data_IF_111650282334
#
_entry.id   IF_111650282334
#
_cell.length_a   1.000
_cell.length_b   1.000
_cell.length_c   1.000
_cell.angle_alpha   90.00
_cell.angle_beta   90.00
_cell.angle_gamma   90.00
#
_symmetry.space_group_name_H-M   'P 1'
#
loop_
_entity.id
_entity.type
_entity.pdbx_description
1 polymer ?
#
# COMPACT_ATOMS: atom_id res chain seq x y z
N UNK A 1 32.56 4.86 15.06
CA UNK A 1 31.64 5.63 13.91
C UNK A 1 30.54 4.29 13.84
N UNK A 2 29.08 4.42 13.95
CA UNK A 2 28.32 3.75 13.80
C UNK A 2 27.66 3.69 12.44
N UNK A 3 26.80 2.95 11.74
CA UNK A 3 25.87 2.99 10.66
C UNK A 3 25.15 3.79 10.58
N UNK A 4 24.44 4.48 11.89
CA UNK A 4 23.41 5.21 12.28
C UNK A 4 23.84 6.46 11.78
N UNK A 5 24.90 6.94 12.44
CA UNK A 5 25.65 7.84 12.22
C UNK A 5 26.25 8.42 11.13
N UNK A 6 26.65 7.64 10.51
CA UNK A 6 27.52 7.63 9.13
C UNK A 6 26.42 8.44 8.27
N UNK A 7 25.27 7.12 8.65
CA UNK A 7 24.24 7.73 7.29
C UNK A 7 23.82 8.89 7.88
N UNK A 8 23.28 9.40 8.69
CA UNK A 8 23.12 10.58 9.57
C UNK A 8 23.62 11.86 8.70
N UNK A 9 24.79 11.56 8.66
CA UNK A 9 25.90 12.77 8.33
C UNK A 9 25.35 12.75 7.06
N UNK A 10 25.29 11.82 5.79
CA UNK A 10 24.47 12.25 4.39
C UNK A 10 23.01 12.59 4.27
N UNK A 11 22.14 12.52 5.22
CA UNK A 11 20.86 12.16 5.19
C UNK A 11 20.84 13.66 5.91
N UNK A 12 21.67 14.52 6.73
CA UNK A 12 21.11 15.94 6.45
C UNK A 12 21.54 17.06 5.70
N UNK A 13 20.39 18.15 6.11
CA UNK A 13 21.10 19.22 4.75
C UNK A 13 21.85 19.88 5.53
N UNK A 14 22.15 20.77 4.52
CA UNK A 14 24.03 21.22 4.82
C UNK A 14 24.14 22.30 6.12
N UNK A 15 24.93 22.35 6.55
CA UNK A 15 24.92 22.81 7.79
C UNK A 15 24.66 24.46 8.18
N UNK A 16 23.45 24.74 8.76
CA UNK A 16 22.32 25.90 8.51
C UNK A 16 21.16 25.89 8.24
N UNK A 17 20.76 24.65 7.40
CA UNK A 17 19.82 24.39 7.55
C UNK A 17 18.79 23.82 8.66
N UNK A 18 17.87 24.03 9.00
CA UNK A 18 16.98 24.20 10.15
C UNK A 18 15.51 23.09 9.17
N UNK A 19 15.59 22.58 8.75
CA UNK A 19 14.56 21.96 8.31
C UNK A 19 14.13 20.53 8.04
N UNK A 20 13.76 19.63 8.74
CA UNK A 20 13.44 18.09 8.92
C UNK A 20 13.93 17.75 7.46
N UNK A 21 15.16 16.53 7.63
CA UNK A 21 15.50 15.53 6.74
C UNK A 21 14.92 15.19 5.69
N UNK A 22 14.46 15.83 4.26
CA UNK A 22 13.65 15.24 3.33
C UNK A 22 14.42 13.77 2.53
N UNK A 23 13.48 12.46 2.54
CA UNK A 23 14.12 11.45 1.88
C UNK A 23 15.08 11.76 0.73
N UNK A 24 14.57 12.84 0.01
CA UNK A 24 15.21 13.44 -1.05
C UNK A 24 16.46 13.78 -0.76
N UNK A 25 16.96 14.46 0.01
CA UNK A 25 18.70 14.76 0.52
C UNK A 25 19.35 13.34 0.79
N UNK A 26 18.80 12.65 1.82
CA UNK A 26 19.45 11.71 1.94
C UNK A 26 19.64 10.52 0.80
N UNK A 27 19.02 10.17 -0.34
CA UNK A 27 18.75 9.72 -1.59
C UNK A 27 20.18 10.33 -2.14
N UNK A 28 20.18 11.49 -2.37
CA UNK A 28 21.21 12.10 -3.36
C UNK A 28 22.67 12.09 -2.53
N UNK A 29 22.85 12.37 -1.37
CA UNK A 29 23.51 12.15 0.01
C UNK A 29 24.47 10.88 -0.27
N UNK A 30 23.60 9.72 -0.44
CA UNK A 30 23.94 7.99 -0.49
C UNK A 30 24.28 7.72 -1.63
N UNK A 31 23.97 8.74 -3.26
CA UNK A 31 24.49 8.62 -4.58
C UNK A 31 25.91 9.07 -4.12
N UNK A 32 25.79 10.80 -3.85
CA UNK A 32 27.41 11.25 -3.72
C UNK A 32 28.31 10.39 -3.17
N UNK A 33 27.96 9.66 -2.15
CA UNK A 33 28.65 8.95 -1.72
C UNK A 33 29.37 7.61 -2.30
N UNK A 34 28.16 6.96 -2.95
CA UNK A 34 28.63 5.81 -3.65
C UNK A 34 29.55 6.07 -4.59
N UNK A 35 29.49 7.49 -5.46
CA UNK A 35 29.93 7.88 -6.54
C UNK A 35 31.44 7.89 -6.28
N UNK A 36 31.40 8.92 -5.07
CA UNK A 36 32.89 9.47 -4.52
C UNK A 36 33.68 8.32 -3.99
N UNK A 37 33.28 6.54 -3.43
CA UNK A 37 33.43 5.47 -3.00
C UNK A 37 34.25 4.66 -4.18
N UNK A 38 33.41 4.85 -5.47
CA UNK A 38 33.64 4.12 -6.24
C UNK A 38 35.24 4.71 -6.94
N UNK A 39 35.06 6.34 -7.09
CA UNK A 39 36.31 6.84 -7.63
C UNK A 39 37.44 6.47 -6.79
N UNK A 40 37.59 6.47 -5.95
CA UNK A 40 38.67 6.13 -4.86
C UNK A 40 39.01 4.77 -5.20
N UNK A 41 37.94 3.54 -4.89
CA UNK A 41 38.70 2.04 -5.08
C UNK A 41 39.05 2.13 -6.87
N UNK A 42 38.52 2.98 -7.68
CA UNK A 42 39.15 2.70 -9.02
C UNK A 42 40.53 3.39 -9.00
N UNK A 43 40.69 4.87 -8.41
CA UNK A 43 42.11 5.35 -8.32
C UNK A 43 42.86 3.91 -7.52
N UNK A 44 42.61 3.44 -6.13
CA UNK A 44 43.75 2.19 -5.48
C UNK A 44 44.29 1.63 -6.75
N UNK A 45 43.27 0.81 -7.40
CA UNK A 45 43.25 -0.15 -8.46
C UNK A 45 44.22 0.32 -9.56
N UNK A 46 44.20 1.54 -10.29
CA UNK A 46 44.58 2.54 -11.33
C UNK A 46 46.25 2.28 -10.20
N UNK A 47 46.49 2.92 -9.54
CA UNK A 47 48.12 2.91 -8.80
C UNK A 47 48.86 1.45 -8.38
N UNK A 48 47.85 0.40 -8.08
CA UNK A 48 48.29 -0.75 -7.84
C UNK A 48 48.31 -1.71 -9.16
N UNK A 49 47.43 -1.37 -10.26
CA UNK A 49 47.79 -2.10 -11.46
C UNK A 49 49.16 -1.16 -12.26
N UNK A 50 49.23 0.25 -12.39
CA UNK A 50 50.87 0.72 -12.83
C UNK A 50 51.88 0.15 -11.66
N UNK A 51 51.89 -0.17 -10.00
CA UNK A 51 53.03 -0.53 -9.67
C UNK A 51 53.14 -1.98 -10.15
N UNK A 52 52.09 -2.58 -10.57
CA UNK A 52 52.64 -3.84 -10.98
C UNK A 52 53.18 -3.98 -12.51
N UNK A 53 52.37 -3.28 -13.27
CA UNK A 53 53.06 -3.21 -14.71
C UNK A 53 54.55 -2.58 -14.53
N UNK A 54 54.65 -1.86 -13.94
CA UNK A 54 55.97 -1.09 -14.23
C UNK A 54 56.99 -1.84 -13.58
N UNK A 55 56.48 -2.87 -12.48
CA UNK A 55 57.65 -4.32 -12.04
C UNK A 55 58.15 -5.45 -12.36
N UNK A 56 56.66 -5.40 -13.91
CA UNK A 56 56.44 -6.58 -14.15
C UNK A 56 57.37 -6.90 -15.64
N UNK A 57 58.46 -6.29 -15.35
CA UNK A 57 59.46 -6.36 -16.41
C UNK A 57 60.04 -7.84 -16.91
N UNK A 58 60.23 -8.91 -16.46
CA UNK A 58 60.20 -9.74 -16.52
C UNK A 58 59.48 -10.96 -16.21
N UNK A 59 58.49 -10.69 -16.20
CA UNK A 59 57.43 -11.76 -16.05
C UNK A 59 55.99 -11.21 -16.81
N UNK A 60 54.88 -12.13 -16.91
CA UNK A 60 53.50 -12.00 -17.02
C UNK A 60 52.46 -11.47 -16.66
N UNK A 61 53.53 -10.74 -15.55
CA UNK A 61 52.68 -9.73 -14.56
C UNK A 61 52.22 -8.51 -15.13
N UNK A 62 53.34 -8.08 -16.06
CA UNK A 62 52.88 -7.08 -16.99
C UNK A 62 51.47 -6.95 -17.68
N UNK A 63 51.02 -7.98 -18.18
CA UNK A 63 49.81 -8.25 -19.00
C UNK A 63 48.41 -8.03 -17.87
N UNK A 64 49.26 -8.37 -16.53
CA UNK A 64 48.12 -8.54 -15.55
C UNK A 64 47.63 -7.27 -15.18
N UNK A 65 48.78 -6.06 -14.80
CA UNK A 65 48.90 -4.79 -14.32
C UNK A 65 48.07 -3.91 -15.29
N UNK A 66 48.49 -4.23 -16.51
CA UNK A 66 47.41 -3.26 -17.58
C UNK A 66 45.76 -3.50 -17.75
N UNK A 67 45.73 -5.25 -17.34
CA UNK A 67 44.02 -5.97 -17.49
C UNK A 67 43.25 -4.62 -16.01
N UNK A 68 44.38 -4.72 -14.84
CA UNK A 68 43.83 -4.12 -13.39
C UNK A 68 43.55 -3.01 -13.82
N UNK A 69 44.20 -1.88 -14.63
CA UNK A 69 44.12 -0.43 -15.14
C UNK A 69 42.83 -0.54 -15.73
N UNK A 70 42.68 -1.31 -16.79
CA UNK A 70 41.94 -1.32 -17.71
C UNK A 70 40.27 -1.87 -17.05
N UNK A 71 40.08 -2.48 -16.34
CA UNK A 71 39.04 -3.27 -15.39
C UNK A 71 38.46 -2.03 -14.73
N UNK A 72 39.41 -1.05 -14.10
CA UNK A 72 39.13 0.16 -13.18
C UNK A 72 38.30 1.26 -14.16
N UNK A 73 39.16 1.33 -15.30
CA UNK A 73 38.67 2.61 -16.21
C UNK A 73 37.54 2.21 -16.74
N UNK A 74 36.89 0.50 -17.25
CA UNK A 74 35.56 0.79 -17.56
C UNK A 74 34.71 0.77 -16.72
N UNK A 75 35.20 -0.20 -15.25
CA UNK A 75 34.18 0.27 -13.90
C UNK A 75 33.78 1.53 -14.06
N UNK A 76 34.63 2.44 -13.88
CA UNK A 76 34.29 4.18 -13.73
C UNK A 76 33.38 4.72 -15.14
N UNK A 77 33.82 4.00 -15.91
CA UNK A 77 33.22 4.22 -17.23
C UNK A 77 31.47 4.09 -17.31
N UNK A 78 31.85 3.16 -16.63
CA UNK A 78 30.54 2.15 -16.77
C UNK A 78 29.27 3.20 -15.67
N UNK A 79 29.85 3.63 -14.86
CA UNK A 79 29.22 4.49 -13.16
C UNK A 79 28.79 5.55 -14.20
N UNK A 80 29.70 6.22 -15.26
CA UNK A 80 28.87 7.78 -15.51
C UNK A 80 27.81 7.56 -16.85
N UNK A 81 28.71 6.31 -17.66
CA UNK A 81 27.57 6.63 -18.72
C UNK A 81 26.10 6.42 -17.67
N UNK A 82 25.74 5.28 -16.96
CA UNK A 82 24.46 4.80 -16.17
C UNK A 82 24.42 6.49 -15.39
N UNK A 83 24.47 7.22 -15.41
CA UNK A 83 24.47 8.14 -14.33
C UNK A 83 23.72 8.88 -15.40
N UNK A 84 24.36 9.25 -16.36
CA UNK A 84 24.20 10.09 -18.00
C UNK A 84 22.49 9.21 -18.40
N UNK A 85 22.81 7.96 -18.57
CA UNK A 85 21.38 7.64 -19.08
C UNK A 85 20.46 7.67 -18.24
N UNK A 86 20.72 7.72 -16.98
CA UNK A 86 19.50 7.72 -16.18
C UNK A 86 18.67 9.23 -16.07
N UNK A 87 19.86 10.47 -16.33
CA UNK A 87 19.46 11.66 -16.50
C UNK A 87 19.06 12.27 -18.04
N UNK A 88 19.08 11.43 -19.04
CA UNK A 88 18.66 11.61 -19.69
C UNK A 88 17.10 11.17 -20.05
N UNK A 89 16.92 9.82 -19.90
CA UNK A 89 15.30 9.45 -19.79
C UNK A 89 14.62 9.82 -18.99
N UNK A 90 14.64 10.38 -17.02
CA UNK A 90 14.04 11.47 -17.01
C UNK A 90 15.17 12.05 -15.88
N UNK A 91 15.41 13.34 -15.87
CA UNK A 91 16.32 14.58 -15.30
C UNK A 91 15.47 14.09 -13.96
N UNK A 92 14.27 14.13 -13.38
CA UNK A 92 13.10 14.00 -12.28
C UNK A 92 13.75 13.18 -11.21
N UNK A 93 14.34 11.90 -12.28
CA UNK A 93 15.16 11.09 -11.07
C UNK A 93 15.92 11.39 -10.25
N UNK A 94 16.34 12.11 -10.24
CA UNK A 94 17.77 13.43 -9.18
C UNK A 94 17.12 14.01 -8.64
N UNK A 95 15.38 14.73 -8.71
CA UNK A 95 15.04 15.87 -8.18
C UNK A 95 13.52 15.06 -7.30
N UNK A 96 13.62 13.86 -6.40
CA UNK A 96 12.50 13.46 -6.01
C UNK A 96 11.62 14.28 -5.50
N UNK A 97 11.00 14.70 -5.65
CA UNK A 97 9.63 15.54 -5.30
C UNK A 97 8.93 14.45 -4.78
N UNK A 98 9.25 14.07 -3.34
CA UNK A 98 7.84 13.25 -2.38
C UNK A 98 6.91 13.92 -2.54
N UNK A 99 6.06 13.76 -3.32
CA UNK A 99 4.43 14.19 -3.01
C UNK A 99 3.76 13.85 -2.16
N UNK A 100 4.42 13.64 -0.82
CA UNK A 100 4.01 13.39 0.84
C UNK A 100 2.69 14.35 0.84
N UNK A 101 1.38 14.10 0.41
CA UNK A 101 0.27 14.45 1.20
C UNK A 101 0.02 15.05 2.62
N UNK A 102 0.01 16.52 2.58
CA UNK A 102 0.24 16.79 4.14
C UNK A 102 -1.17 16.81 4.33
N UNK A 103 -1.76 15.71 4.88
CA UNK A 103 -2.24 14.85 5.75
C UNK A 103 -2.59 16.10 7.07
N UNK A 104 -3.34 17.20 6.50
CA UNK A 104 -3.49 18.00 8.02
C UNK A 104 -4.30 17.36 8.92
N UNK A 105 -3.78 17.02 10.49
CA UNK A 105 -4.85 16.77 10.97
C UNK A 105 -5.84 17.37 11.28
N UNK A 106 -6.99 16.93 10.76
CA UNK A 106 -8.39 17.16 11.06
C UNK A 106 -8.02 16.71 12.93
N UNK A 107 -8.19 18.27 13.04
CA UNK A 107 -8.74 18.14 14.56
C UNK A 107 -9.94 17.43 15.13
N UNK A 108 -10.07 16.60 15.61
CA UNK A 108 -11.73 15.59 16.01
C UNK A 108 -12.80 16.27 16.70
N UNK A 109 -13.95 16.63 15.74
CA UNK A 109 -14.61 17.65 16.09
C UNK A 109 -14.88 17.04 17.87
N UNK A 110 -14.89 18.22 18.53
CA UNK A 110 -15.21 18.55 19.87
C UNK A 110 -16.74 17.88 19.80
N UNK A 111 -17.11 16.81 19.92
CA UNK A 111 -19.03 15.87 19.99
C UNK A 111 -19.05 16.58 21.46
N UNK A 112 -19.86 17.83 21.41
CA UNK A 112 -20.35 18.35 22.73
C UNK A 112 -21.88 17.30 22.86
N UNK A 113 -21.16 16.42 23.53
CA UNK A 113 -22.48 15.24 23.79
C UNK A 113 -24.01 15.95 24.70
N UNK A 114 -24.51 16.89 24.65
CA UNK A 114 -25.71 16.93 25.05
C UNK A 114 -26.17 15.91 25.98
N UNK A 115 -26.22 15.67 27.80
CA UNK A 115 -26.29 14.63 27.88
C UNK A 115 -27.61 14.84 28.16
N UNK A 116 -28.30 13.62 27.34
CA UNK A 116 -29.43 12.91 27.00
C UNK A 116 -30.19 12.33 28.91
N UNK A 117 -31.59 12.93 29.24
CA UNK A 117 -31.78 12.10 30.40
C UNK A 117 -32.01 10.87 30.75
N UNK A 118 -31.37 10.87 31.90
CA UNK A 118 -31.80 9.28 32.19
C UNK A 118 -33.11 8.75 32.32
N UNK A 119 -33.70 7.77 31.32
CA UNK A 119 -34.93 7.13 31.66
C UNK A 119 -34.84 5.70 32.11
N UNK A 120 -35.20 5.88 33.12
CA UNK A 120 -34.97 5.16 34.24
C UNK A 120 -35.98 3.71 33.95
N UNK A 121 -35.34 2.58 34.03
CA UNK A 121 -35.48 1.18 33.65
C UNK A 121 -36.93 0.96 34.04
N UNK A 122 -38.09 0.94 33.25
CA UNK A 122 -38.99 0.21 33.42
C UNK A 122 -39.37 -0.87 31.87
N UNK A 123 -38.54 -1.39 31.40
CA UNK A 123 -38.71 -2.48 30.18
C UNK A 123 -40.24 -3.05 29.98
N UNK A 124 -41.24 -2.95 29.23
CA UNK A 124 -42.04 -3.48 28.73
C UNK A 124 -40.89 -3.76 27.30
N UNK A 125 -41.30 -4.91 26.70
CA UNK A 125 -40.50 -4.91 25.26
C UNK A 125 -41.32 -4.18 24.23
N UNK A 126 -41.07 -3.05 23.77
CA UNK A 126 -41.54 -2.26 22.90
C UNK A 126 -41.21 -2.70 21.44
N UNK A 127 -41.50 -3.46 20.61
CA UNK A 127 -41.40 -3.71 19.52
C UNK A 127 -41.45 -2.79 18.20
N UNK A 128 -40.51 -2.15 17.69
CA UNK A 128 -40.70 -1.06 16.71
C UNK A 128 -39.97 -0.21 17.15
N UNK A 129 -38.72 -0.01 18.14
CA UNK A 129 -38.03 1.15 17.63
C UNK A 129 -36.90 0.90 16.50
N UNK A 130 -37.39 1.74 15.29
CA UNK A 130 -36.71 1.69 14.52
C UNK A 130 -35.29 2.65 15.09
N UNK A 131 -34.50 1.60 14.67
CA UNK A 131 -33.11 1.65 14.84
C UNK A 131 -32.49 3.49 14.13
N UNK A 132 -32.45 4.08 15.05
CA UNK A 132 -31.86 5.48 14.85
C UNK A 132 -30.92 5.09 13.82
N UNK A 133 -30.74 5.80 12.61
CA UNK A 133 -29.47 5.33 11.52
C UNK A 133 -28.33 6.51 12.53
N UNK A 134 -27.38 6.23 12.28
CA UNK A 134 -26.08 7.70 13.04
C UNK A 134 -26.37 8.72 11.88
N UNK A 135 -26.16 9.77 12.29
CA UNK A 135 -25.61 11.03 11.12
C UNK A 135 -24.91 10.68 10.60
N UNK A 136 -24.47 10.88 9.31
CA UNK A 136 -24.08 10.54 8.16
C UNK A 136 -23.67 9.17 7.69
N UNK A 137 -24.70 8.30 7.76
CA UNK A 137 -24.55 6.88 7.51
C UNK A 137 -25.22 6.93 6.11
N UNK A 138 -25.01 6.26 5.17
CA UNK A 138 -25.76 5.66 3.85
C UNK A 138 -27.05 5.57 4.49
N UNK A 139 -28.31 5.98 3.98
CA UNK A 139 -29.92 5.35 3.95
C UNK A 139 -30.44 4.93 3.24
N UNK A 140 -30.69 3.70 3.06
CA UNK A 140 -31.60 2.71 2.05
C UNK A 140 -31.52 3.32 0.56
N UNK A 141 -32.02 4.68 0.63
CA UNK A 141 -32.59 5.34 -0.67
C UNK A 141 -30.91 5.65 -1.52
N UNK A 142 -29.53 5.51 -0.60
CA UNK A 142 -28.49 5.32 -1.09
C UNK A 142 -27.89 4.49 -1.48
N UNK A 143 -28.65 2.97 -1.30
CA UNK A 143 -27.72 2.03 -1.32
C UNK A 143 -28.29 1.49 -2.78
N UNK A 144 -27.73 0.45 -2.60
CA UNK A 144 -28.51 -0.44 -4.37
C UNK A 144 -27.37 -1.96 -3.92
N UNK A 145 -28.21 -3.11 -4.55
CA UNK A 145 -27.76 -4.41 -5.08
C UNK A 145 -26.87 -4.13 -5.38
N UNK A 146 -25.61 -4.85 -5.38
CA UNK A 146 -24.51 -4.98 -6.31
C UNK A 146 -24.53 -6.25 -7.38
N UNK A 147 -24.58 -5.61 -8.42
CA UNK A 147 -24.82 -6.81 -9.62
C UNK A 147 -23.20 -5.53 -10.78
N UNK A 148 -23.47 -6.70 -11.82
CA UNK A 148 -22.75 -6.26 -13.32
C UNK A 148 -22.09 -7.74 -13.89
N UNK A 149 -21.77 -7.88 -14.83
CA UNK A 149 -20.83 -8.43 -15.35
C UNK A 149 -19.35 -8.75 -14.57
N UNK A 150 -19.21 -10.31 -14.27
CA UNK A 150 -18.14 -10.65 -13.97
C UNK A 150 -18.45 -10.48 -12.38
N UNK A 151 -19.42 -10.11 -11.60
CA UNK A 151 -19.58 -9.82 -10.28
C UNK A 151 -21.12 -10.37 -9.79
N UNK A 152 -20.51 -11.25 -8.45
CA UNK A 152 -21.86 -12.12 -7.89
C UNK A 152 -21.79 -11.81 -6.40
N UNK A 153 -23.23 -11.47 -6.12
CA UNK A 153 -22.71 -10.78 -5.00
C UNK A 153 -24.59 -10.87 -4.18
N UNK A 154 -24.70 -10.77 -3.41
CA UNK A 154 -26.28 -10.19 -2.43
C UNK A 154 -26.12 -9.33 -1.42
N UNK A 155 -25.23 -8.53 -1.74
CA UNK A 155 -24.75 -7.47 -1.16
C UNK A 155 -25.30 -6.32 -1.47
N UNK A 156 -25.53 -5.57 -0.71
CA UNK A 156 -25.52 -3.77 -1.16
C UNK A 156 -24.33 -2.97 -1.08
N UNK A 157 -24.76 -1.92 -1.65
CA UNK A 157 -23.28 -0.94 -2.35
C UNK A 157 -23.73 0.31 -2.19
N UNK A 158 -23.44 1.39 -2.37
CA UNK A 158 -23.80 2.96 -2.39
C UNK A 158 -23.51 2.94 -3.59
N UNK A 159 -24.61 4.05 -4.30
CA UNK A 159 -25.28 3.90 -5.81
C UNK A 159 -24.33 4.63 -6.34
N UNK A 160 -23.14 5.48 -6.00
CA UNK A 160 -22.55 6.36 -6.93
C UNK A 160 -21.44 5.68 -6.84
N UNK A 161 -21.17 4.46 -6.10
CA UNK A 161 -19.57 3.64 -6.19
C UNK A 161 -20.04 2.33 -7.43
N UNK A 162 -21.14 2.09 -7.44
CA UNK A 162 -21.73 0.81 -8.39
C UNK A 162 -21.04 0.56 -9.55
N UNK A 163 -20.99 2.09 -10.33
CA UNK A 163 -20.19 2.11 -11.32
C UNK A 163 -18.70 1.50 -11.61
N UNK A 164 -18.24 1.76 -10.33
CA UNK A 164 -16.80 1.60 -9.95
C UNK A 164 -16.46 0.44 -9.86
N UNK A 165 -17.04 -0.26 -8.83
CA UNK A 165 -17.41 -2.01 -9.17
C UNK A 165 -17.78 -2.79 -10.26
N UNK A 166 -18.82 -2.11 -10.94
CA UNK A 166 -18.88 -2.76 -12.03
C UNK A 166 -17.74 -2.85 -13.38
N UNK A 167 -16.88 -1.82 -13.11
CA UNK A 167 -15.49 -2.01 -14.13
C UNK A 167 -14.23 -2.89 -13.57
N UNK A 168 -14.39 -3.24 -12.20
CA UNK A 168 -13.92 -3.83 -11.70
C UNK A 168 -13.81 -5.93 -11.97
N UNK A 169 -15.82 -5.48 -12.12
CA UNK A 169 -16.27 -7.06 -12.41
C UNK A 169 -16.35 -7.40 -13.95
N UNK A 170 -15.96 -6.04 -14.65
CA UNK A 170 -15.82 -6.29 -15.86
C UNK A 170 -13.94 -6.87 -16.55
N UNK A 171 -13.70 -6.14 -15.35
CA UNK A 171 -11.92 -6.25 -15.50
C UNK A 171 -11.69 -7.77 -15.44
N UNK A 172 -12.25 -8.06 -14.27
CA UNK A 172 -12.24 -9.76 -14.04
C UNK A 172 -12.64 -10.33 -14.74
N UNK A 173 -14.22 -10.29 -15.53
CA UNK A 173 -14.70 -10.63 -16.77
C UNK A 173 -13.87 -11.02 -17.66
N UNK A 174 -12.98 -9.93 -18.17
CA UNK A 174 -12.15 -10.39 -19.56
C UNK A 174 -10.65 -11.04 -19.03
N UNK A 175 -10.30 -11.47 -17.85
CA UNK A 175 -9.33 -12.34 -17.64
C UNK A 175 -9.87 -13.59 -17.03
N UNK A 176 -10.98 -13.89 -17.27
CA UNK A 176 -11.64 -15.19 -17.34
C UNK A 176 -12.37 -15.76 -15.46
N UNK A 177 -12.68 -14.41 -15.02
CA UNK A 177 -13.05 -14.86 -13.59
C UNK A 177 -13.88 -13.78 -13.50
N UNK A 178 -14.72 -14.55 -12.23
CA UNK A 178 -15.76 -13.61 -11.73
C UNK A 178 -15.44 -13.54 -10.05
N UNK A 179 -15.60 -12.33 -9.47
CA UNK A 179 -15.79 -11.93 -8.50
C UNK A 179 -16.71 -12.18 -7.30
N UNK A 180 -16.92 -13.24 -6.65
CA UNK A 180 -17.99 -13.37 -5.62
C UNK A 180 -17.45 -12.00 -4.31
N UNK A 181 -18.74 -11.49 -4.09
CA UNK A 181 -18.40 -10.41 -3.28
C UNK A 181 -19.02 -10.90 -1.92
N UNK A 182 -18.81 -11.16 -0.80
CA UNK A 182 -18.84 -11.69 0.40
C UNK A 182 -19.48 -10.73 1.87
N UNK A 183 -19.13 -9.88 1.29
CA UNK A 183 -19.38 -8.24 2.66
C UNK A 183 -19.33 -7.16 1.35
N UNK A 184 -20.38 -6.56 1.93
CA UNK A 184 -20.58 -4.90 1.17
C UNK A 184 -21.07 -3.81 2.33
N UNK A 185 -22.14 -3.19 2.35
CA UNK A 185 -22.58 -2.37 2.94
C UNK A 185 -22.89 -2.92 4.33
N UNK A 186 -22.46 -2.33 5.23
CA UNK A 186 -23.00 -2.90 6.79
C UNK A 186 -23.55 -2.24 7.77
N UNK A 187 -24.79 -1.76 8.07
CA UNK A 187 -24.96 -0.99 9.06
C UNK A 187 -24.41 -0.69 10.67
N UNK A 188 -24.40 0.47 10.94
CA UNK A 188 -24.08 0.63 12.29
C UNK A 188 -24.24 -0.32 13.23
N UNK A 189 -25.88 -0.98 12.98
CA UNK A 189 -26.10 -2.08 14.32
C UNK A 189 -25.30 -3.52 13.75
N UNK A 190 -25.47 -3.45 12.89
CA UNK A 190 -24.62 -5.12 12.20
C UNK A 190 -22.95 -4.94 12.65
N UNK A 191 -22.44 -3.77 12.53
CA UNK A 191 -21.43 -3.78 13.20
C UNK A 191 -21.44 -3.67 14.85
N UNK A 192 -21.90 -3.20 15.41
CA UNK A 192 -22.01 -3.59 16.55
C UNK A 192 -22.12 -4.90 17.46
N UNK A 193 -23.19 -5.63 16.32
CA UNK A 193 -23.64 -6.88 16.39
C UNK A 193 -22.26 -7.96 16.70
N UNK A 194 -21.42 -7.45 15.20
CA UNK A 194 -20.27 -8.30 14.44
C UNK A 194 -19.03 -8.21 15.74
N UNK A 195 -19.13 -6.95 16.22
CA UNK A 195 -17.66 -6.43 17.39
C UNK A 195 -17.97 -7.09 18.68
N UNK A 196 -19.12 -7.22 18.65
CA UNK A 196 -19.55 -8.11 19.90
C UNK A 196 -19.25 -9.57 20.41
N UNK A 197 -19.96 -10.12 18.68
CA UNK A 197 -19.70 -11.59 18.72
C UNK A 197 -18.54 -11.95 19.08
N UNK A 198 -17.52 -10.96 18.29
CA UNK A 198 -15.87 -11.89 18.64
C UNK A 198 -15.31 -10.74 19.96
N UNK A 199 -15.87 -10.65 20.66
CA UNK A 199 -15.69 -9.86 22.10
C UNK A 199 -14.53 -9.00 21.97
N UNK A 200 -15.19 -8.03 21.26
CA UNK A 200 -14.73 -6.62 21.11
C UNK A 200 -13.05 -6.32 20.85
N UNK A 201 -12.84 -7.46 19.95
CA UNK A 201 -11.23 -7.45 19.20
C UNK A 201 -10.91 -7.25 18.01
N UNK A 202 -10.47 -6.09 18.25
CA UNK A 202 -10.00 -4.80 16.82
C UNK A 202 -9.06 -6.28 16.04
N UNK A 203 -8.83 -7.71 16.08
CA UNK A 203 -8.23 -8.55 14.98
C UNK A 203 -9.37 -9.00 13.95
N UNK A 204 -10.59 -8.93 14.48
CA UNK A 204 -11.61 -10.45 13.85
C UNK A 204 -12.60 -8.56 13.22
N UNK A 205 -13.02 -7.76 13.81
CA UNK A 205 -13.84 -7.13 13.76
C UNK A 205 -13.41 -5.23 13.85
N UNK A 206 -13.97 -4.27 12.53
CA UNK A 206 -13.27 -3.13 13.31
C UNK A 206 -14.52 -2.44 14.12
N UNK A 207 -13.92 -1.56 14.94
CA UNK A 207 -14.67 -1.18 16.12
C UNK A 207 -16.09 -0.21 15.53
N UNK A 208 -16.87 -0.05 15.64
CA UNK A 208 -18.25 0.33 15.46
C UNK A 208 -17.92 1.64 15.33
N UNK A 209 -18.19 2.40 14.19
CA UNK A 209 -18.27 4.25 14.10
C UNK A 209 -19.64 4.43 14.40
N UNK A 210 -19.91 5.29 15.50
CA UNK A 210 -21.24 5.85 15.33
C UNK A 210 -21.32 7.02 14.40
N UNK A 211 -20.13 7.80 13.48
CA UNK A 211 -20.07 8.51 12.79
C UNK A 211 -20.18 7.99 11.20
N UNK A 212 -20.26 6.33 11.21
CA UNK A 212 -20.39 5.84 9.74
C UNK A 212 -19.22 5.71 9.26
N UNK A 213 -18.36 6.13 10.08
CA UNK A 213 -16.77 5.95 8.96
C UNK A 213 -16.08 4.86 8.96
N UNK A 214 -16.58 3.68 9.33
CA UNK A 214 -15.89 2.67 9.47
C UNK A 214 -16.27 1.73 7.84
N UNK A 215 -15.37 1.08 7.50
CA UNK A 215 -15.34 0.51 5.87
C UNK A 215 -16.47 0.39 5.54
N UNK A 216 -17.02 -1.11 5.91
CA UNK A 216 -18.45 -1.07 5.76
C UNK A 216 -19.20 -0.24 5.89
N UNK A 217 -19.96 0.45 7.15
CA UNK A 217 -20.32 1.54 7.35
C UNK A 217 -20.35 2.76 6.18
N UNK A 218 -19.52 3.20 5.51
CA UNK A 218 -19.69 3.63 4.75
C UNK A 218 -20.58 3.33 3.19
N UNK A 219 -20.89 2.40 3.00
CA UNK A 219 -21.36 1.60 1.89
C UNK A 219 -20.11 1.41 0.60
N UNK A 220 -18.87 2.10 0.88
CA UNK A 220 -17.95 2.00 0.20
C UNK A 220 -16.23 0.97 0.21
N UNK A 221 -16.81 -0.28 0.80
CA UNK A 221 -15.83 -1.28 1.13
C UNK A 221 -16.82 -2.82 0.93
N UNK A 222 -15.97 -3.23 0.02
CA UNK A 222 -15.89 -4.75 -0.08
C UNK A 222 -15.34 -5.50 0.14
N UNK A 223 -16.15 -6.83 0.43
CA UNK A 223 -15.11 -8.06 0.74
C UNK A 223 -15.06 -9.35 -0.72
N UNK A 224 -14.14 -9.86 -0.80
CA UNK A 224 -14.70 -10.83 -2.11
C UNK A 224 -13.50 -11.29 -2.73
N UNK A 225 -13.73 -12.22 -3.66
CA UNK A 225 -12.67 -13.25 -3.86
C UNK A 225 -13.04 -13.72 -5.19
N UNK A 226 -11.72 -14.15 -6.30
CA UNK A 226 -12.15 -14.81 -7.10
C UNK A 226 -12.38 -15.88 -7.84
N UNK A 227 -13.15 -16.27 -8.52
CA UNK A 227 -13.61 -17.95 -9.25
C UNK A 227 -13.10 -17.66 -11.02
N UNK A 228 -12.52 -18.70 -11.64
CA UNK A 228 -12.02 -18.79 -12.51
C UNK A 228 -13.73 -19.12 -13.38
N UNK A 229 -13.87 -18.62 -14.05
CA UNK A 229 -14.96 -19.27 -14.63
C UNK A 229 -14.78 -20.37 -15.62
N UNK A 230 -13.47 -20.86 -16.37
CA UNK A 230 -12.89 -22.09 -16.94
C UNK A 230 -13.56 -23.57 -16.25
N UNK A 231 -13.46 -23.21 -15.11
CA UNK A 231 -13.53 -24.31 -14.14
C UNK A 231 -14.13 -24.54 -12.64
N UNK A 232 -14.43 -23.47 -12.55
CA UNK A 232 -15.49 -22.88 -11.09
C UNK A 232 -14.23 -22.50 -10.18
N UNK A 233 -12.98 -22.93 -10.20
CA UNK A 233 -12.06 -22.50 -9.10
C UNK A 233 -12.03 -21.96 -8.36
N UNK A 234 -12.12 -21.60 -7.07
CA UNK A 234 -12.47 -20.51 -6.28
C UNK A 234 -10.87 -20.38 -5.96
N UNK A 235 -10.64 -19.10 -5.83
CA UNK A 235 -9.40 -19.05 -5.19
C UNK A 235 -9.62 -18.33 -4.05
N UNK A 236 -10.19 -19.44 -3.02
CA UNK A 236 -10.66 -18.95 -1.81
C UNK A 236 -9.55 -18.50 -0.38
N UNK A 237 -10.83 -17.59 -0.11
CA UNK A 237 -9.82 -16.67 1.17
C UNK A 237 -10.40 -17.80 2.34
N UNK A 238 -9.14 -18.58 3.11
CA UNK A 238 -9.59 -18.69 4.30
C UNK A 238 -10.08 -17.96 5.48
N UNK A 239 -11.00 -17.97 4.89
CA UNK A 239 -11.93 -17.04 5.83
C UNK A 239 -12.06 -17.73 7.39
N UNK A 240 -11.35 -17.74 8.46
CA UNK A 240 -11.97 -18.40 9.85
C UNK A 240 -11.02 -19.38 10.58
N UNK A 241 -9.71 -20.24 9.98
CA UNK A 241 -8.92 -21.18 10.44
C UNK A 241 -7.28 -20.39 11.05
N UNK A 242 -7.68 -20.05 12.19
CA UNK A 242 -6.10 -19.63 12.78
C UNK A 242 -4.97 -18.97 12.20
N UNK A 243 -5.03 -17.24 12.76
CA UNK A 243 -4.16 -16.13 12.28
C UNK A 243 -4.18 -15.16 11.09
N UNK A 244 -5.95 -14.49 10.82
CA UNK A 244 -6.27 -14.29 10.35
C UNK A 244 -5.45 -13.22 9.04
N UNK A 245 -4.55 -13.29 8.55
CA UNK A 245 -3.98 -12.49 7.71
C UNK A 245 -2.87 -13.58 6.70
N UNK A 246 -2.62 -14.65 6.77
CA UNK A 246 -2.02 -15.58 5.95
C UNK A 246 -2.17 -16.24 5.08
N UNK A 247 -3.46 -16.47 4.58
CA UNK A 247 -4.26 -18.18 4.16
C UNK A 247 -4.49 -17.82 2.51
N UNK A 248 -4.49 -16.51 2.38
CA UNK A 248 -4.00 -16.45 0.79
C UNK A 248 -2.56 -16.28 1.17
N UNK A 249 -1.71 -17.36 0.57
CA UNK A 249 -0.19 -17.88 0.30
C UNK A 249 0.47 -16.32 -0.33
N UNK A 250 1.37 -15.72 0.02
CA UNK A 250 1.62 -14.58 -0.83
C UNK A 250 1.74 -15.01 -2.36
N UNK A 251 1.92 -16.30 -2.43
CA UNK A 251 1.98 -16.83 -4.06
C UNK A 251 1.18 -17.12 -4.46
N UNK A 252 -0.84 -17.30 -3.99
CA UNK A 252 -1.56 -17.60 -4.22
C UNK A 252 -1.70 -16.82 -5.81
N UNK A 253 -2.42 -17.71 -7.11
CA UNK A 253 -2.37 -16.83 -8.62
C UNK A 253 -3.27 -15.72 -8.28
N UNK A 254 -4.78 -16.56 -7.72
CA UNK A 254 -5.47 -14.94 -7.36
C UNK A 254 -5.51 -13.90 -6.66
N UNK A 255 -4.58 -13.80 -5.82
CA UNK A 255 -4.56 -12.66 -5.25
C UNK A 255 -3.86 -11.98 -5.85
N UNK A 256 -2.80 -11.94 -6.66
CA UNK A 256 -2.39 -10.72 -8.14
C UNK A 256 -2.90 -10.60 -8.71
N UNK A 257 -3.65 -11.40 -9.08
CA UNK A 257 -5.01 -10.79 -10.53
C UNK A 257 -5.82 -10.43 -9.81
N UNK A 258 -6.46 -10.58 -8.25
CA UNK A 258 -7.98 -9.48 -7.85
C UNK A 258 -7.08 -8.28 -7.15
N UNK A 259 -6.23 -8.07 -6.68
CA UNK A 259 -4.99 -6.69 -6.31
C UNK A 259 -5.13 -6.29 -7.94
N UNK A 260 -4.85 -6.75 -8.88
CA UNK A 260 -4.38 -6.23 -9.84
C UNK A 260 -5.72 -5.46 -10.42
N UNK A 261 -6.94 -6.52 -10.63
CA UNK A 261 -7.99 -5.83 -11.09
C UNK A 261 -8.38 -5.20 -10.15
N UNK A 262 -8.87 -4.36 -8.95
CA UNK A 262 -9.12 -3.51 -7.92
C UNK A 262 -8.34 -1.96 -7.92
N UNK A 263 -7.02 -2.47 -7.97
CA UNK A 263 -5.74 -0.95 -8.53
C UNK A 263 -5.54 -0.55 -9.64
N UNK A 264 -6.09 -1.44 -10.18
CA UNK A 264 -6.81 -0.57 -12.51
C UNK A 264 -7.60 0.37 -12.48
N UNK A 265 -8.74 -0.06 -11.32
CA UNK A 265 -10.26 0.65 -11.26
C UNK A 265 -9.60 1.08 -9.53
N UNK A 266 -8.81 1.84 -9.16
CA UNK A 266 -9.09 2.79 -8.36
C UNK A 266 -9.30 2.84 -6.95
N UNK A 267 -9.60 0.74 -6.61
CA UNK A 267 -10.08 0.42 -5.41
C UNK A 267 -8.49 0.37 -4.67
N UNK A 268 -8.61 0.92 -2.90
CA UNK A 268 -7.61 0.55 -2.48
C UNK A 268 -7.80 -0.16 -1.84
N UNK A 269 -6.65 -1.37 -1.49
CA UNK A 269 -6.66 -2.75 -0.38
C UNK A 269 -6.51 -1.94 0.77
N UNK A 270 -7.07 -2.92 2.33
CA UNK A 270 -6.39 -3.08 2.98
C UNK A 270 -5.04 -3.80 3.38
N UNK A 271 -3.90 -3.21 4.08
CA UNK A 271 -2.90 -3.96 3.70
C UNK A 271 -3.11 -5.07 4.60
N UNK A 272 -3.71 -5.62 5.45
CA UNK A 272 -3.85 -6.77 6.59
C UNK A 272 -4.52 -7.54 6.08
N UNK A 273 -5.39 -7.02 5.13
CA UNK A 273 -7.04 -8.01 4.60
C UNK A 273 -6.73 -8.55 2.75
N UNK A 274 -6.20 -9.30 2.50
CA UNK A 274 -5.78 -9.18 0.97
C UNK A 274 -7.31 -9.41 0.33
N UNK A 275 -8.52 -9.79 1.17
CA UNK A 275 -9.70 -9.49 0.50
C UNK A 275 -10.63 -8.38 0.54
N UNK A 276 -9.79 -6.72 1.43
CA UNK A 276 -11.01 -6.15 1.73
C UNK A 276 -10.54 -4.71 0.91
N UNK A 277 -10.72 -4.53 0.20
CA UNK A 277 -11.14 -3.22 -1.04
C UNK A 277 -11.93 -1.69 -0.54
N UNK A 278 -11.72 -0.91 -0.75
CA UNK A 278 -12.47 0.02 -0.40
C UNK A 278 -12.39 1.29 -1.52
N UNK A 279 -13.60 2.11 -1.86
CA UNK A 279 -13.52 3.06 -3.17
C UNK A 279 -13.66 4.47 -1.98
N UNK A 280 -13.09 5.54 -2.43
CA UNK A 280 -12.93 7.13 -2.13
C UNK A 280 -12.89 7.66 -0.68
N UNK A 281 -12.52 6.51 0.87
CA UNK A 281 -12.91 6.56 2.03
C UNK A 281 -11.29 7.02 2.20
N UNK A 282 -10.52 6.12 1.30
CA UNK A 282 -8.91 6.85 2.53
C UNK A 282 -8.36 6.20 3.30
N UNK A 283 -9.29 5.44 4.42
CA UNK A 283 -9.16 5.46 5.62
C UNK A 283 -7.98 4.77 6.12
N UNK A 284 -7.60 3.74 5.63
CA UNK A 284 -7.05 2.44 6.63
C UNK A 284 -5.91 2.77 5.52
N UNK A 285 -4.72 2.22 5.91
CA UNK A 285 -3.45 1.48 5.44
C UNK A 285 -3.24 1.13 4.32
N UNK A 286 -3.69 2.59 3.07
CA UNK A 286 -4.24 2.26 1.54
C UNK A 286 -2.61 1.53 1.11
N UNK A 287 -2.71 0.38 0.49
CA UNK A 287 -1.75 0.11 -0.93
C UNK A 287 -2.47 0.26 -2.10
N UNK A 288 -1.81 1.31 -3.03
CA UNK A 288 -2.23 1.37 -4.26
C UNK A 288 -1.09 1.23 -5.10
N UNK A 289 -1.60 0.74 -6.02
CA UNK A 289 0.15 -0.02 -6.96
C UNK A 289 0.15 -1.17 -6.81
N UNK A 290 1.77 -1.25 -7.31
CA UNK A 290 2.99 -2.51 -7.21
C UNK A 290 3.15 -2.53 -5.89
N UNK A 291 3.10 -1.43 -5.05
CA UNK A 291 3.55 -1.37 -3.41
C UNK A 291 2.83 -1.75 -1.81
N UNK A 292 2.89 -3.25 -2.06
CA UNK A 292 2.71 -3.35 -0.62
C UNK A 292 3.84 -4.05 -0.12
#
# INVERSE_FOLDING_TARGET
MNLTDFISIYCTPSIGSQNTANIQVCLQGLYNLGVTLAVAIAFLFVVFGAFKYILGAASNQKGAGKQIIMNAIYGLAFIFISGTILYWVNPAIFKAELIIYNVKKLDPPEFIIDAAPVINAGATPVQGRTAIIPPGCPQESDLVAISGQGLESNKKIRKDILPHLQRVGQAAHALGYKIVITQGYRSYQDQVNIWNHWGQNPRYAARPDPTCKAPHQTGGAVDGYLVRLRDGKKFNLNYGKRNGADNMSQNSPGRADLEKIFFQNEWARYVNEYWHYEYGTGRWQQCSGRAC
#
